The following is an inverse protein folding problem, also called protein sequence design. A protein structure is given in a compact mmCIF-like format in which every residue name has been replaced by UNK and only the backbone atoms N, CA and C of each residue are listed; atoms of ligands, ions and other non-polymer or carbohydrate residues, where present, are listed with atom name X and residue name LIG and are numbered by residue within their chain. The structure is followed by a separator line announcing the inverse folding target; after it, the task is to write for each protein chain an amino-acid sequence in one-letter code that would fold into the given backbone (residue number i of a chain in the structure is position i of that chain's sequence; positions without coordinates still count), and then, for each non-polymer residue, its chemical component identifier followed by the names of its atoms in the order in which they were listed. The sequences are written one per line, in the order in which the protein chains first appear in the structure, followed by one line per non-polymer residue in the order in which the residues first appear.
data_IF_105995690188
#
_entry.id   IF_105995690188
#
_cell.length_a   1.000
_cell.length_b   1.000
_cell.length_c   1.000
_cell.angle_alpha   90.00
_cell.angle_beta   90.00
_cell.angle_gamma   90.00
#
_symmetry.space_group_name_H-M   'P 1'
#
loop_
_entity.id
_entity.type
_entity.pdbx_description
1 polymer ?
#
# COMPACT_ATOMS: atom_id res chain seq x y z
N UNK A 1 70.63 -10.19 45.21
CA UNK A 1 69.46 -11.06 45.86
C UNK A 1 68.15 -10.47 44.95
N UNK A 2 68.50 -9.57 43.66
CA UNK A 2 67.25 -8.90 43.08
C UNK A 2 67.02 -9.40 41.71
N UNK A 3 67.45 -10.33 41.27
CA UNK A 3 67.08 -10.75 39.76
C UNK A 3 66.07 -12.08 39.45
N UNK A 4 65.53 -12.56 40.94
CA UNK A 4 64.67 -13.86 41.40
C UNK A 4 63.39 -13.18 40.91
N UNK A 5 63.12 -11.99 42.03
CA UNK A 5 61.82 -11.20 42.16
C UNK A 5 61.44 -10.66 40.97
N UNK A 6 62.30 -10.08 39.93
CA UNK A 6 61.42 -9.62 38.94
C UNK A 6 61.01 -10.68 37.53
N UNK A 7 61.77 -11.93 37.86
CA UNK A 7 61.29 -13.20 37.01
C UNK A 7 59.83 -13.70 37.61
N UNK A 8 59.72 -13.91 39.11
CA UNK A 8 58.42 -14.31 39.34
C UNK A 8 56.96 -13.23 38.95
N UNK A 9 57.37 -12.02 39.03
CA UNK A 9 56.06 -11.19 39.00
C UNK A 9 55.98 -10.87 37.52
N UNK A 10 57.06 -10.81 36.34
CA UNK A 10 56.46 -11.37 35.08
C UNK A 10 55.71 -12.32 34.74
N UNK A 11 56.18 -13.96 35.25
CA UNK A 11 55.58 -14.37 35.19
C UNK A 11 53.87 -14.77 35.74
N UNK A 12 53.99 -13.70 36.94
CA UNK A 12 52.37 -14.12 37.04
C UNK A 12 51.61 -12.86 36.40
N UNK A 13 51.88 -11.95 36.27
CA UNK A 13 51.56 -10.91 34.84
C UNK A 13 51.00 -11.60 33.57
N UNK A 14 52.15 -12.09 33.23
CA UNK A 14 51.76 -13.33 32.04
C UNK A 14 50.61 -14.00 32.22
N UNK A 15 50.45 -15.14 33.67
CA UNK A 15 49.78 -15.70 33.88
C UNK A 15 48.35 -15.04 34.02
N UNK A 16 48.08 -13.93 34.23
CA UNK A 16 46.75 -13.46 34.55
C UNK A 16 46.50 -12.32 33.22
N UNK A 17 47.01 -12.52 31.95
CA UNK A 17 47.12 -12.08 31.15
C UNK A 17 46.34 -13.28 29.77
N UNK A 18 47.08 -14.54 30.01
CA UNK A 18 46.79 -15.65 29.54
C UNK A 18 44.87 -15.80 29.92
N UNK A 19 44.70 -16.36 31.18
CA UNK A 19 43.47 -16.39 32.05
C UNK A 19 42.70 -15.01 31.41
N UNK A 20 42.94 -13.87 31.76
CA UNK A 20 42.34 -12.74 31.00
C UNK A 20 41.35 -13.40 29.58
N UNK A 21 42.76 -13.76 28.57
CA UNK A 21 41.69 -13.99 27.58
C UNK A 21 40.79 -15.57 27.09
N UNK A 22 41.58 -16.57 28.10
CA UNK A 22 40.69 -17.60 27.83
C UNK A 22 39.58 -17.26 28.32
N UNK A 23 39.21 -16.36 29.55
CA UNK A 23 37.92 -16.18 29.97
C UNK A 23 37.06 -15.29 29.19
N UNK A 24 37.86 -14.62 28.01
CA UNK A 24 37.58 -13.68 26.94
C UNK A 24 36.99 -14.86 25.78
N UNK A 25 37.97 -15.49 25.39
CA UNK A 25 37.69 -16.43 24.69
C UNK A 25 36.08 -17.89 24.99
N UNK A 26 36.03 -18.02 26.22
CA UNK A 26 34.99 -18.90 26.64
C UNK A 26 33.66 -17.73 26.67
N UNK A 27 33.74 -16.09 26.99
CA UNK A 27 32.51 -15.97 27.24
C UNK A 27 31.93 -15.47 25.83
N UNK A 28 33.25 -15.03 24.80
CA UNK A 28 32.73 -14.92 23.01
C UNK A 28 32.07 -16.58 23.07
N UNK A 29 32.44 -17.96 23.03
CA UNK A 29 32.13 -19.32 22.51
C UNK A 29 30.60 -19.37 23.35
N UNK A 30 30.69 -18.87 24.24
CA UNK A 30 29.02 -19.01 25.09
C UNK A 30 28.05 -18.07 23.99
N UNK A 31 28.76 -16.74 23.75
CA UNK A 31 27.78 -15.51 23.29
C UNK A 31 27.52 -16.40 21.65
N UNK A 32 28.08 -17.04 20.73
CA UNK A 32 28.62 -17.78 19.47
C UNK A 32 27.87 -18.80 19.75
N UNK A 33 27.79 -19.37 20.68
CA UNK A 33 26.78 -20.74 21.00
C UNK A 33 25.54 -20.23 21.15
N UNK A 34 25.07 -19.36 21.87
CA UNK A 34 23.33 -18.77 21.83
C UNK A 34 22.91 -18.41 20.41
N UNK A 35 23.64 -17.54 20.11
CA UNK A 35 23.14 -17.07 18.47
C UNK A 35 23.73 -18.29 17.84
N UNK A 36 24.12 -19.08 17.39
CA UNK A 36 23.69 -20.88 16.70
C UNK A 36 22.82 -21.30 17.24
N UNK A 37 22.70 -21.63 18.53
CA UNK A 37 21.25 -22.04 19.37
C UNK A 37 20.38 -21.79 18.87
N UNK A 38 19.75 -20.11 18.47
CA UNK A 38 18.72 -19.52 18.42
C UNK A 38 18.80 -19.53 16.81
N UNK A 39 19.32 -19.66 15.83
CA UNK A 39 19.98 -19.89 14.00
C UNK A 39 19.51 -21.46 14.14
N UNK A 40 19.93 -22.54 14.71
CA UNK A 40 19.14 -23.73 14.74
C UNK A 40 18.37 -24.19 15.38
N UNK A 41 17.59 -23.71 15.79
CA UNK A 41 16.23 -24.15 16.08
C UNK A 41 15.27 -23.06 15.03
N UNK A 42 15.92 -22.29 14.00
CA UNK A 42 14.86 -21.91 12.90
C UNK A 42 15.44 -22.36 11.22
N UNK A 43 15.82 -23.58 11.33
CA UNK A 43 15.91 -24.20 9.66
C UNK A 43 15.95 -25.90 10.16
N UNK A 44 15.75 -26.55 11.21
CA UNK A 44 14.87 -27.98 11.23
C UNK A 44 13.16 -27.91 11.05
N UNK A 45 12.38 -26.80 11.47
CA UNK A 45 10.93 -26.65 11.46
C UNK A 45 10.20 -26.66 10.24
N UNK A 46 11.24 -25.71 8.89
CA UNK A 46 10.75 -25.40 7.76
C UNK A 46 10.11 -26.01 7.10
N UNK A 47 10.26 -27.30 6.92
CA UNK A 47 10.11 -28.38 6.04
C UNK A 47 8.58 -28.92 5.91
N UNK A 48 8.08 -29.03 7.47
CA UNK A 48 6.62 -29.29 7.97
C UNK A 48 5.60 -28.28 8.61
N UNK A 49 6.05 -27.04 8.36
CA UNK A 49 4.55 -26.23 9.11
C UNK A 49 4.83 -24.94 7.97
N UNK A 50 3.81 -26.33 6.59
CA UNK A 50 3.11 -25.28 5.83
C UNK A 50 1.27 -24.98 6.33
N UNK A 51 1.34 -25.30 7.67
CA UNK A 51 0.03 -24.75 8.25
C UNK A 51 0.27 -25.01 9.74
N UNK A 52 0.36 -23.82 10.60
CA UNK A 52 0.13 -23.11 11.87
C UNK A 52 0.68 -22.30 11.90
N UNK A 53 0.53 -21.33 12.04
CA UNK A 53 0.81 -20.04 12.98
C UNK A 53 -0.63 -19.19 12.75
N UNK A 54 -1.59 -19.24 13.21
CA UNK A 54 -2.45 -18.78 13.40
C UNK A 54 -2.22 -18.06 15.09
N UNK A 55 -2.11 -16.78 15.61
CA UNK A 55 -2.09 -16.49 16.08
C UNK A 55 -3.31 -17.12 17.37
N UNK A 56 -3.28 -17.60 18.47
CA UNK A 56 -4.28 -17.64 19.67
C UNK A 56 -4.84 -16.14 19.70
N UNK A 57 -5.51 -16.17 18.97
CA UNK A 57 -6.75 -14.72 18.98
C UNK A 57 -7.85 -15.66 18.05
N UNK A 58 -8.79 -15.45 18.66
CA UNK A 58 -10.33 -15.95 17.87
C UNK A 58 -10.18 -15.58 16.55
N UNK A 59 -10.68 -16.71 15.55
CA UNK A 59 -10.51 -16.22 14.12
C UNK A 59 -11.84 -15.57 13.60
N UNK A 60 -12.32 -14.69 14.21
CA UNK A 60 -13.71 -14.05 14.01
C UNK A 60 -13.11 -12.57 13.74
N UNK A 61 -13.12 -12.37 11.92
CA UNK A 61 -12.87 -10.63 11.92
C UNK A 61 -14.40 -9.77 12.56
N UNK A 62 -13.76 -8.93 13.28
CA UNK A 62 -14.75 -8.10 14.51
C UNK A 62 -15.49 -7.21 12.94
N UNK A 63 -16.50 -7.24 13.10
CA UNK A 63 -18.15 -6.75 11.84
C UNK A 63 -17.79 -5.09 12.01
N UNK A 64 -17.50 -4.49 10.53
CA UNK A 64 -17.76 -3.39 10.62
C UNK A 64 -19.55 -2.80 10.69
N UNK A 65 -19.85 -1.68 11.45
CA UNK A 65 -21.21 -1.52 11.94
C UNK A 65 -21.69 -0.77 10.52
N UNK A 66 -22.63 -0.48 9.89
CA UNK A 66 -23.43 0.46 9.23
C UNK A 66 -23.68 2.02 10.04
N UNK A 67 -22.76 2.67 9.37
CA UNK A 67 -22.67 3.95 10.06
C UNK A 67 -23.87 4.81 9.14
N UNK A 68 -24.96 5.59 9.45
CA UNK A 68 -25.46 6.29 8.75
C UNK A 68 -26.52 7.31 9.86
N UNK A 69 -26.27 8.76 9.33
CA UNK A 69 -26.90 9.62 10.08
C UNK A 69 -28.11 10.29 9.49
N UNK A 70 -29.10 9.66 9.43
CA UNK A 70 -29.97 10.20 8.47
C UNK A 70 -30.88 11.77 9.39
N UNK A 71 -30.57 12.39 10.17
CA UNK A 71 -30.79 13.97 10.52
C UNK A 71 -29.34 14.73 10.44
N UNK A 72 -28.41 14.24 9.65
CA UNK A 72 -27.39 15.02 9.25
C UNK A 72 -27.89 15.20 7.47
N UNK A 73 -27.69 16.55 7.21
CA UNK A 73 -27.87 17.04 5.76
C UNK A 73 -27.39 16.01 4.71
N UNK A 74 -25.99 16.33 5.00
CA UNK A 74 -25.22 15.97 4.11
C UNK A 74 -25.19 14.17 4.13
N UNK A 75 -25.17 13.31 4.98
CA UNK A 75 -25.81 11.82 5.06
C UNK A 75 -27.11 11.42 3.82
N UNK A 76 -27.88 12.28 4.10
CA UNK A 76 -29.13 12.49 3.60
C UNK A 76 -29.04 12.34 2.27
N UNK A 77 -28.90 13.59 1.96
CA UNK A 77 -27.87 13.74 0.68
C UNK A 77 -27.56 12.82 -0.59
N UNK A 78 -26.16 12.10 0.23
CA UNK A 78 -25.50 11.17 -0.49
C UNK A 78 -25.90 10.24 -0.51
N UNK A 79 -27.09 9.66 0.65
CA UNK A 79 -28.03 8.27 0.72
C UNK A 79 -28.74 8.61 -0.60
N UNK A 80 -29.39 9.26 -0.94
CA UNK A 80 -30.68 9.77 -1.80
C UNK A 80 -29.77 9.97 -3.47
N UNK A 81 -29.09 10.32 -3.11
CA UNK A 81 -27.90 10.56 -4.59
C UNK A 81 -27.26 8.83 -4.95
N UNK A 82 -27.30 8.32 -4.09
CA UNK A 82 -26.55 6.80 -4.36
C UNK A 82 -27.50 6.04 -4.92
N UNK A 83 -28.75 6.37 -3.96
CA UNK A 83 -29.87 5.16 -4.22
C UNK A 83 -30.36 5.51 -5.83
N UNK A 84 -30.91 6.86 -5.61
CA UNK A 84 -30.96 7.15 -7.43
C UNK A 84 -30.28 6.64 -8.35
N UNK A 85 -28.68 7.16 -7.94
CA UNK A 85 -27.89 6.79 -9.08
C UNK A 85 -27.54 5.08 -9.60
N UNK A 86 -28.97 3.84 -8.44
CA UNK A 86 -28.34 2.80 -8.39
C UNK A 86 -27.27 1.95 -8.44
N UNK A 87 -26.15 2.87 -7.06
CA UNK A 87 -24.87 2.61 -7.15
C UNK A 87 -24.89 1.05 -6.39
N UNK A 88 -23.59 0.34 -6.96
CA UNK A 88 -23.40 -0.80 -6.45
C UNK A 88 -22.25 -0.91 -5.74
N UNK A 89 -21.97 -0.72 -4.46
CA UNK A 89 -20.45 -0.55 -4.01
C UNK A 89 -20.93 -0.35 -2.27
N UNK A 90 -19.74 0.10 -1.96
CA UNK A 90 -19.51 0.55 -0.46
C UNK A 90 -19.27 2.40 -0.09
N UNK A 91 -19.57 2.80 0.19
CA UNK A 91 -19.07 4.24 0.84
C UNK A 91 -18.58 4.64 2.26
N UNK A 92 -17.45 5.37 2.63
CA UNK A 92 -17.11 5.41 3.46
C UNK A 92 -16.45 6.91 3.80
N UNK A 93 -17.47 7.88 4.74
CA UNK A 93 -17.36 9.37 4.37
C UNK A 93 -16.50 9.54 6.11
N UNK A 94 -16.01 10.30 6.02
CA UNK A 94 -14.92 11.47 7.58
C UNK A 94 -15.13 12.45 7.20
N UNK A 95 -15.52 13.23 8.38
CA UNK A 95 -15.05 14.55 8.31
C UNK A 95 -14.59 15.41 9.70
N UNK A 96 -13.62 15.57 9.81
CA UNK A 96 -12.70 16.00 10.59
C UNK A 96 -12.03 14.80 11.40
N UNK A 97 -11.96 13.60 10.43
CA UNK A 97 -11.51 12.69 11.42
C UNK A 97 -12.06 11.46 11.76
N UNK A 98 -13.88 11.95 11.97
CA UNK A 98 -14.62 10.82 12.48
C UNK A 98 -15.55 11.19 11.96
N UNK A 99 -15.90 9.35 11.44
CA UNK A 99 -16.78 8.47 10.57
C UNK A 99 -18.13 9.08 10.58
N UNK A 100 -18.56 9.90 9.62
CA UNK A 100 -19.52 10.20 9.60
C UNK A 100 -21.07 9.59 8.79
N UNK A 101 -20.09 8.50 7.68
CA UNK A 101 -20.70 7.60 6.80
C UNK A 101 -20.26 6.61 6.64
N UNK A 102 -21.14 5.09 6.93
CA UNK A 102 -20.10 3.55 5.98
C UNK A 102 -21.33 2.77 5.92
N UNK A 103 -21.62 2.67 4.86
CA UNK A 103 -22.92 2.00 4.19
C UNK A 103 -23.03 0.98 2.61
N UNK A 104 -23.49 0.12 2.47
CA UNK A 104 -23.25 -0.82 1.56
C UNK A 104 -24.70 -0.21 0.30
N UNK A 105 -24.59 -0.37 -0.74
CA UNK A 105 -25.60 -0.73 -1.53
C UNK A 105 -25.69 -1.76 -2.82
N UNK A 106 -26.61 -2.01 -3.09
CA UNK A 106 -26.47 -3.24 -4.00
C UNK A 106 -25.95 -4.67 -3.72
N UNK A 107 -25.12 -5.33 -4.81
CA UNK A 107 -24.82 -6.84 -4.46
C UNK A 107 -23.20 -7.05 -4.40
N UNK A 108 -22.71 -7.51 -3.36
CA UNK A 108 -21.06 -8.24 -3.45
C UNK A 108 -20.93 -9.24 -4.50
N UNK A 109 -21.92 -10.08 -4.62
CA UNK A 109 -22.32 -11.56 -5.39
C UNK A 109 -23.31 -10.83 -6.26
N UNK A 110 -23.47 -10.31 -7.65
CA UNK A 110 -25.57 -10.86 -8.56
C UNK A 110 -25.83 -11.87 -8.21
N UNK A 111 -24.51 -12.87 -8.58
CA UNK A 111 -25.21 -14.73 -8.82
C UNK A 111 -25.83 -14.89 -7.54
N UNK A 112 -24.92 -15.04 -6.43
CA UNK A 112 -25.70 -15.57 -5.32
C UNK A 112 -27.04 -14.39 -4.43
N UNK A 113 -26.99 -13.02 -4.54
CA UNK A 113 -27.80 -12.18 -4.10
C UNK A 113 -27.28 -11.40 -3.35
N UNK A 114 -25.94 -11.87 -2.79
CA UNK A 114 -25.20 -11.61 -1.61
C UNK A 114 -24.88 -10.03 -1.44
N UNK A 115 -25.57 -9.26 -0.59
CA UNK A 115 -25.54 -7.94 -0.39
C UNK A 115 -24.49 -6.86 -0.11
N UNK A 116 -24.24 -6.11 -0.44
CA UNK A 116 -23.13 -5.14 0.18
C UNK A 116 -23.00 -4.66 1.41
N UNK A 117 -22.66 -4.77 2.29
CA UNK A 117 -22.53 -4.28 3.14
C UNK A 117 -20.82 -3.32 4.11
N UNK A 118 -20.69 -2.80 5.17
CA UNK A 118 -19.26 -2.24 4.99
C UNK A 118 -18.02 -3.42 5.32
N UNK A 119 -18.25 -4.71 5.36
CA UNK A 119 -17.59 -5.84 5.42
C UNK A 119 -16.97 -5.68 4.20
N UNK A 120 -18.01 -6.00 3.25
CA UNK A 120 -17.17 -5.83 1.52
C UNK A 120 -15.76 -5.66 1.51
N UNK A 121 -14.82 -6.02 1.25
CA UNK A 121 -13.64 -6.20 0.41
C UNK A 121 -13.61 -5.88 -1.11
N UNK A 122 -13.09 -4.94 -1.75
CA UNK A 122 -12.92 -4.90 -2.86
C UNK A 122 -11.67 -4.99 -3.64
N UNK A 123 -11.40 -5.85 -4.55
CA UNK A 123 -9.94 -5.35 -5.12
C UNK A 123 -9.67 -4.02 -5.56
N UNK A 124 -8.88 -3.24 -4.65
CA UNK A 124 -8.21 -2.06 -5.01
C UNK A 124 -7.53 -2.01 -5.76
N UNK A 125 -6.78 -2.80 -6.66
CA UNK A 125 -6.21 -2.58 -7.90
C UNK A 125 -5.33 -1.02 -7.60
N UNK A 126 -4.69 -0.70 -8.90
CA UNK A 126 -4.09 0.36 -8.49
C UNK A 126 -3.84 1.59 -7.17
N UNK A 127 -5.02 1.76 -6.56
CA UNK A 127 -4.89 1.96 -4.85
C UNK A 127 -3.99 1.37 -4.15
N UNK A 128 -3.98 0.26 -4.10
CA UNK A 128 -2.34 -0.34 -3.64
C UNK A 128 -1.04 0.16 -3.54
N UNK A 129 -0.58 1.19 -4.66
CA UNK A 129 0.06 1.96 -5.31
C UNK A 129 0.87 2.90 -4.01
N UNK A 130 -0.40 3.68 -3.29
CA UNK A 130 -0.35 4.31 -2.27
C UNK A 130 0.42 3.62 -1.26
N UNK A 131 -0.23 2.63 -0.61
CA UNK A 131 0.41 2.07 0.48
C UNK A 131 1.65 1.52 0.38
N UNK A 132 2.16 0.62 -1.01
CA UNK A 132 3.73 0.55 -1.38
C UNK A 132 4.25 2.21 -1.35
N UNK A 133 3.80 3.10 -1.67
CA UNK A 133 5.08 4.89 -1.45
C UNK A 133 4.65 4.71 -0.36
N UNK A 134 3.38 4.33 0.81
CA UNK A 134 3.72 4.99 2.44
C UNK A 134 4.88 4.08 2.51
N UNK A 135 4.99 2.78 2.39
CA UNK A 135 6.00 2.46 3.14
C UNK A 135 7.70 2.38 2.49
N UNK A 136 7.19 2.71 1.31
CA UNK A 136 8.92 3.43 0.62
C UNK A 136 9.23 4.62 1.29
N UNK A 137 8.19 5.79 2.05
CA UNK A 137 8.03 7.07 2.65
C UNK A 137 8.40 6.49 4.20
N UNK A 138 8.03 5.61 4.87
CA UNK A 138 8.43 5.25 6.12
C UNK A 138 9.95 4.30 5.90
N UNK A 139 10.28 3.70 5.31
CA UNK A 139 11.54 3.24 4.71
C UNK A 139 12.47 4.73 4.49
N UNK A 140 12.49 5.85 3.92
CA UNK A 140 13.36 6.79 3.72
C UNK A 140 13.52 7.65 5.09
N UNK A 141 12.15 7.55 6.04
CA UNK A 141 12.50 8.30 7.21
C UNK A 141 13.42 7.16 8.05
N UNK A 142 13.59 6.24 7.87
CA UNK A 142 14.13 5.57 8.48
C UNK A 142 15.73 5.37 8.07
N UNK A 143 16.10 6.23 6.99
CA UNK A 143 17.42 6.20 6.29
C UNK A 143 17.49 4.86 5.43
N UNK A 144 16.45 3.99 5.35
CA UNK A 144 17.05 2.32 4.58
C UNK A 144 16.80 2.38 3.37
N UNK A 145 16.51 3.73 2.55
CA UNK A 145 15.97 3.48 1.23
C UNK A 145 16.28 5.52 0.82
N UNK A 146 17.08 5.53 0.16
CA UNK A 146 16.82 7.03 -0.11
C UNK A 146 16.36 6.93 -1.84
N UNK A 147 15.53 7.86 -2.15
CA UNK A 147 14.74 8.49 -3.13
C UNK A 147 15.78 8.34 -4.70
N UNK A 148 16.32 9.22 -4.48
CA UNK A 148 17.61 9.48 -5.46
C UNK A 148 19.08 8.22 -5.88
N UNK A 149 18.96 6.82 -4.92
CA UNK A 149 19.97 6.05 -5.12
C UNK A 149 19.44 5.21 -6.28
N UNK A 150 20.61 4.35 -7.04
CA UNK A 150 19.73 3.78 -8.33
C UNK A 150 19.35 2.39 -7.53
N UNK A 151 18.45 1.72 -8.33
CA UNK A 151 17.49 0.80 -7.91
C UNK A 151 18.19 -0.59 -7.62
N UNK A 152 19.79 -0.57 -8.38
CA UNK A 152 20.74 -1.59 -8.67
C UNK A 152 21.37 -1.91 -6.97
N UNK A 153 21.18 -0.33 -6.50
CA UNK A 153 21.49 -0.86 -4.86
C UNK A 153 21.09 -1.76 -4.12
N UNK A 154 19.37 -2.05 -4.60
CA UNK A 154 18.23 -2.31 -3.55
C UNK A 154 18.12 -3.31 -3.82
N UNK A 155 18.50 -4.06 -5.69
CA UNK A 155 18.03 -5.76 -6.60
C UNK A 155 19.65 -5.58 -7.26
N UNK A 156 20.16 -6.31 -6.80
CA UNK A 156 21.42 -7.04 -7.33
C UNK A 156 21.10 -7.87 -8.45
N UNK A 157 21.74 -7.12 -9.49
CA UNK A 157 21.57 -7.89 -10.68
C UNK A 157 20.69 -7.00 -11.58
N UNK A 158 19.60 -5.86 -11.04
CA UNK A 158 18.88 -4.96 -11.95
C UNK A 158 19.48 -3.74 -12.33
N UNK A 159 20.77 -3.83 -12.91
CA UNK A 159 21.52 -2.81 -13.43
C UNK A 159 20.81 -2.37 -14.90
N UNK A 160 20.88 -1.61 -15.46
CA UNK A 160 20.25 -1.05 -16.87
C UNK A 160 21.28 -0.15 -17.32
N UNK A 161 21.39 0.32 -18.27
CA UNK A 161 22.52 1.48 -19.02
C UNK A 161 22.12 2.59 -18.66
N UNK A 162 20.96 2.55 -18.89
CA UNK A 162 20.30 3.82 -18.11
C UNK A 162 20.44 4.61 -16.45
N UNK A 163 20.68 5.38 -16.13
CA UNK A 163 20.40 5.51 -14.34
C UNK A 163 18.89 5.57 -14.20
N UNK A 164 18.92 4.43 -13.23
CA UNK A 164 17.45 4.52 -13.19
C UNK A 164 17.20 4.37 -11.34
N UNK A 165 16.46 5.65 -10.80
CA UNK A 165 16.43 5.90 -9.37
C UNK A 165 15.13 5.50 -8.61
N UNK A 166 15.00 5.17 -7.76
CA UNK A 166 13.79 4.75 -6.26
C UNK A 166 12.71 5.97 -6.88
N UNK A 167 13.36 6.77 -7.46
CA UNK A 167 12.42 8.54 -7.33
C UNK A 167 11.40 8.52 -8.77
N UNK A 168 12.39 7.76 -9.83
CA UNK A 168 12.11 7.31 -10.96
C UNK A 168 10.64 6.41 -11.02
N UNK A 169 10.86 5.58 -10.06
CA UNK A 169 9.63 4.11 -10.04
C UNK A 169 8.65 5.29 -9.24
N UNK A 170 8.70 5.43 -8.64
CA UNK A 170 7.74 6.38 -7.49
C UNK A 170 6.43 7.50 -8.55
N UNK A 171 7.70 8.04 -9.59
CA UNK A 171 6.82 8.91 -10.68
C UNK A 171 6.48 8.43 -11.77
N UNK A 172 6.41 6.74 -12.14
CA UNK A 172 6.16 6.56 -13.10
C UNK A 172 7.43 7.26 -14.41
N UNK A 173 8.83 7.30 -14.51
CA UNK A 173 9.56 7.65 -15.07
C UNK A 173 10.63 6.90 -15.26
N UNK A 174 10.32 5.35 -15.20
CA UNK A 174 11.60 4.69 -15.51
C UNK A 174 11.88 4.29 -16.81
N UNK A 175 10.73 4.47 -17.57
CA UNK A 175 10.58 3.96 -19.40
C UNK A 175 10.62 2.36 -19.41
N UNK A 176 9.77 1.51 -18.38
CA UNK A 176 9.56 0.37 -18.46
C UNK A 176 8.85 -0.51 -19.53
N UNK A 177 8.67 -1.15 -20.17
CA UNK A 177 7.61 -1.39 -21.23
C UNK A 177 6.80 -2.33 -20.32
N UNK A 178 5.43 -1.68 -20.53
CA UNK A 178 3.99 -2.06 -19.85
C UNK A 178 3.59 -3.48 -19.41
N UNK A 179 4.37 -3.67 -18.41
CA UNK A 179 4.13 -4.78 -17.45
C UNK A 179 2.61 -5.21 -17.77
N UNK A 180 2.19 -6.88 -18.25
CA UNK A 180 1.37 -7.58 -18.25
C UNK A 180 1.39 -8.82 -17.94
N UNK A 181 0.83 -9.10 -17.06
CA UNK A 181 0.60 -10.38 -15.96
C UNK A 181 0.29 -11.74 -16.94
N UNK A 182 1.04 -12.79 -16.61
CA UNK A 182 0.77 -13.86 -17.59
C UNK A 182 0.74 -15.18 -16.84
N UNK A 183 0.08 -16.64 -17.51
CA UNK A 183 0.65 -17.85 -16.95
C UNK A 183 2.02 -18.27 -16.55
N UNK A 184 2.84 -17.75 -17.41
CA UNK A 184 4.42 -18.27 -17.54
C UNK A 184 5.25 -17.57 -16.79
N UNK A 185 4.66 -16.91 -15.69
CA UNK A 185 4.82 -15.95 -14.42
C UNK A 185 4.44 -16.40 -13.29
N UNK A 186 5.16 -16.90 -12.28
CA UNK A 186 4.43 -17.50 -11.32
C UNK A 186 4.65 -16.55 -9.91
N UNK A 187 4.90 -15.40 -10.02
CA UNK A 187 5.44 -14.52 -8.73
C UNK A 187 5.77 -13.01 -9.16
N UNK A 188 5.62 -12.16 -8.06
CA UNK A 188 6.79 -11.34 -8.12
C UNK A 188 8.05 -11.73 -8.41
N UNK A 189 8.79 -12.87 -7.99
CA UNK A 189 10.31 -12.47 -8.54
C UNK A 189 10.44 -12.82 -10.44
N UNK A 190 9.32 -13.89 -10.40
CA UNK A 190 9.22 -13.33 -12.07
C UNK A 190 8.45 -12.34 -13.02
N UNK A 191 7.95 -11.72 -12.22
CA UNK A 191 7.58 -10.69 -12.42
C UNK A 191 9.03 -9.43 -12.93
N UNK A 192 9.57 -9.18 -11.52
CA UNK A 192 10.68 -8.64 -11.86
C UNK A 192 11.97 -9.38 -12.77
N UNK A 193 12.26 -10.39 -13.16
CA UNK A 193 12.92 -11.00 -14.41
C UNK A 193 12.41 -10.50 -15.55
N UNK A 194 11.18 -10.50 -15.45
CA UNK A 194 10.90 -10.39 -16.82
C UNK A 194 10.92 -8.87 -17.01
N UNK A 195 10.64 -7.71 -16.04
CA UNK A 195 10.63 -6.58 -16.18
C UNK A 195 12.34 -6.59 -16.37
N UNK A 196 13.01 -6.62 -15.81
CA UNK A 196 14.75 -6.65 -16.25
C UNK A 196 14.83 -7.08 -17.48
N UNK A 197 14.32 -8.02 -17.63
CA UNK A 197 14.79 -8.75 -19.45
C UNK A 197 14.21 -8.10 -20.80
N UNK A 198 12.75 -7.30 -20.57
CA UNK A 198 12.25 -6.59 -21.33
C UNK A 198 13.33 -5.33 -21.25
N UNK A 199 13.60 -4.69 -20.47
CA UNK A 199 14.60 -3.38 -20.03
C UNK A 199 13.83 -2.22 -20.14
N UNK A 200 14.19 -0.72 -20.59
CA UNK A 200 13.73 0.20 -20.77
C UNK A 200 13.80 0.76 -22.10
N UNK A 201 12.77 1.13 -22.44
CA UNK A 201 12.48 2.32 -24.11
C UNK A 201 12.67 3.60 -23.50
N UNK A 202 13.78 3.85 -24.65
CA UNK A 202 14.58 4.79 -24.48
C UNK A 202 13.12 6.29 -24.93
N UNK A 203 12.37 5.86 -25.32
CA UNK A 203 11.09 6.97 -25.52
C UNK A 203 10.21 7.19 -24.80
N UNK A 204 10.09 6.39 -23.13
CA UNK A 204 9.72 7.08 -22.23
C UNK A 204 10.37 6.84 -20.85
N UNK A 205 11.83 6.89 -21.20
CA UNK A 205 12.83 6.52 -19.96
C UNK A 205 12.83 8.38 -19.85
N UNK A 206 12.56 8.73 -18.51
CA UNK A 206 12.72 9.96 -18.03
C UNK A 206 11.21 10.84 -17.97
N UNK A 207 10.45 10.36 -18.64
CA UNK A 207 8.76 11.19 -19.20
C UNK A 207 7.82 9.92 -18.16
N UNK A 208 6.59 10.69 -17.70
CA UNK A 208 5.63 10.34 -16.74
C UNK A 208 4.91 9.29 -17.94
N UNK A 209 5.05 7.99 -17.64
CA UNK A 209 4.46 6.96 -18.48
C UNK A 209 3.64 5.51 -17.38
N UNK A 210 2.72 6.15 -16.81
CA UNK A 210 1.93 5.23 -15.94
C UNK A 210 2.21 3.43 -16.32
N UNK A 211 2.61 2.94 -15.03
CA UNK A 211 3.25 1.43 -15.43
C UNK A 211 3.23 0.67 -14.52
N UNK A 212 2.49 -0.90 -14.06
CA UNK A 212 2.71 -1.06 -12.61
C UNK A 212 3.93 -1.85 -12.58
N UNK A 213 4.84 -1.89 -13.74
CA UNK A 213 6.15 -2.16 -13.64
C UNK A 213 7.18 -1.37 -12.34
N UNK A 214 7.06 -0.23 -12.34
CA UNK A 214 7.28 0.63 -11.26
C UNK A 214 6.72 0.14 -9.88
N UNK A 215 5.69 -0.25 -9.64
CA UNK A 215 5.57 -0.63 -8.51
C UNK A 215 5.60 -2.21 -7.64
N UNK A 216 6.04 -2.84 -8.82
CA UNK A 216 6.63 -4.17 -8.78
C UNK A 216 7.54 -4.49 -8.14
N UNK A 217 8.62 -3.28 -8.74
CA UNK A 217 10.10 -3.22 -8.64
C UNK A 217 10.37 -2.28 -7.25
N UNK A 218 9.54 -1.49 -6.69
CA UNK A 218 9.48 -0.87 -5.42
C UNK A 218 9.28 -2.13 -4.44
N UNK A 219 7.77 -3.00 -4.85
CA UNK A 219 7.69 -4.12 -3.53
C UNK A 219 8.77 -4.77 -3.38
N UNK A 220 9.47 -4.98 -4.60
CA UNK A 220 10.74 -5.98 -4.72
C UNK A 220 11.92 -5.51 -3.78
N UNK A 221 12.33 -3.66 -3.84
CA UNK A 221 13.19 -2.93 -3.51
C UNK A 221 12.56 -3.22 -1.29
N UNK A 222 11.56 -2.74 -1.08
CA UNK A 222 10.81 -3.46 0.03
C UNK A 222 11.23 -4.25 0.64
N UNK A 223 10.87 -5.78 -0.07
CA UNK A 223 11.13 -7.11 0.69
C UNK A 223 12.82 -7.52 0.74
N UNK A 224 13.60 -6.31 0.00
CA UNK A 224 15.25 -6.70 -0.33
C UNK A 224 15.52 -5.86 1.04
N UNK A 225 15.19 -4.59 1.02
CA UNK A 225 15.97 -3.90 2.16
C UNK A 225 15.16 -4.29 3.47
N UNK A 226 14.29 -4.97 3.88
CA UNK A 226 13.45 -5.16 5.25
C UNK A 226 13.83 -7.18 5.46
N UNK A 227 14.27 -7.91 4.13
CA UNK A 227 14.81 -8.82 4.65
C UNK A 227 13.08 -9.78 5.12
N UNK A 228 12.23 -8.85 4.65
CA UNK A 228 10.57 -9.63 4.99
C UNK A 228 9.85 -9.56 3.16
N UNK A 229 9.01 -10.69 3.25
CA UNK A 229 7.81 -10.67 2.44
C UNK A 229 6.99 -9.05 2.00
N UNK A 230 6.74 -8.72 0.51
CA UNK A 230 5.38 -7.63 0.69
C UNK A 230 4.39 -7.72 2.07
N UNK A 231 4.08 -8.75 2.09
CA UNK A 231 2.52 -9.09 2.49
C UNK A 231 3.08 -8.30 4.48
N UNK A 232 4.42 -9.03 5.08
CA UNK A 232 4.86 -9.01 6.23
C UNK A 232 5.05 -7.21 6.31
N UNK A 233 5.57 -6.70 5.42
CA UNK A 233 5.64 -5.32 5.43
C UNK A 233 4.42 -5.12 5.62
N UNK A 234 3.22 -5.14 4.57
CA UNK A 234 2.50 -4.41 4.83
C UNK A 234 1.52 -4.18 5.60
N UNK A 235 1.56 -5.58 6.62
CA UNK A 235 0.63 -5.68 8.05
C UNK A 235 1.80 -5.15 8.92
N UNK A 236 3.29 -5.38 9.04
CA UNK A 236 4.22 -4.41 9.93
C UNK A 236 3.95 -2.80 9.61
N UNK A 237 3.95 -2.28 8.83
CA UNK A 237 3.78 -0.93 8.91
C UNK A 237 2.42 -0.27 8.58
N UNK A 238 1.36 -0.97 8.23
CA UNK A 238 0.22 -0.24 8.04
C UNK A 238 -0.67 -0.73 8.63
N UNK A 239 -0.80 -2.27 8.69
CA UNK A 239 -2.29 -3.25 8.53
C UNK A 239 -2.45 -3.31 10.12
N UNK A 240 -1.44 -3.92 10.74
CA UNK A 240 -1.35 -3.66 12.71
C UNK A 240 -1.31 -2.18 13.27
N UNK A 241 -0.90 -1.41 13.00
CA UNK A 241 -0.51 -0.09 13.60
C UNK A 241 -1.86 0.89 13.27
N UNK A 242 -2.28 0.30 12.40
CA UNK A 242 -3.64 1.12 12.20
C UNK A 242 -4.79 0.51 12.49
N UNK A 243 -4.94 -0.54 12.73
CA UNK A 243 -5.93 -2.33 13.22
C UNK A 243 -6.70 -2.26 11.97
N UNK A 244 -6.08 -2.25 10.67
CA UNK A 244 -7.29 -1.98 9.40
C UNK A 244 -7.52 -4.02 9.41
N UNK A 245 -8.33 -4.28 10.02
CA UNK A 245 -9.15 -5.53 10.28
C UNK A 245 -9.62 -5.85 8.67
N UNK A 246 -10.16 -5.23 8.05
CA UNK A 246 -11.05 -4.97 7.04
C UNK A 246 -10.38 -4.90 5.42
N UNK A 247 -8.86 -5.66 5.55
CA UNK A 247 -7.70 -5.27 4.63
C UNK A 247 -7.13 -6.60 4.19
N UNK A 248 -6.83 -7.35 3.02
CA UNK A 248 -6.51 -8.64 3.48
C UNK A 248 -5.97 -8.63 1.35
N UNK A 249 -4.53 -9.87 1.53
CA UNK A 249 -4.26 -10.46 0.46
C UNK A 249 -5.30 -11.04 -0.39
N UNK A 250 -5.20 -11.35 -1.89
CA UNK A 250 -6.20 -12.20 -2.73
C UNK A 250 -6.01 -13.24 -1.93
N UNK A 251 -5.12 -14.11 -0.93
CA UNK A 251 -5.58 -15.43 -0.95
C UNK A 251 -5.10 -15.62 0.11
N UNK A 252 -5.99 -14.61 1.30
CA UNK A 252 -6.70 -15.51 2.69
C UNK A 252 -7.60 -15.57 2.53
N UNK A 253 -7.72 -16.54 2.71
CA UNK A 253 -8.88 -17.62 3.09
C UNK A 253 -10.05 -16.98 4.04
N UNK A 254 -9.62 -16.56 5.25
CA UNK A 254 -10.15 -15.87 6.01
C UNK A 254 -11.37 -15.05 5.69
N UNK A 255 -11.50 -14.38 4.66
CA UNK A 255 -11.90 -13.34 4.08
C UNK A 255 -12.87 -13.43 2.84
N UNK A 256 -12.82 -15.11 2.29
CA UNK A 256 -13.40 -15.40 1.17
C UNK A 256 -14.81 -14.98 1.07
N UNK A 257 -15.73 -15.11 2.27
CA UNK A 257 -17.47 -14.51 2.54
C UNK A 257 -17.19 -12.66 2.47
N UNK A 258 -15.87 -11.90 2.52
CA UNK A 258 -16.28 -11.10 2.50
C UNK A 258 -15.84 -10.17 1.36
N UNK A 259 -15.07 -11.03 0.30
CA UNK A 259 -14.58 -10.65 -1.28
C UNK A 259 -15.36 -10.64 -2.10
N UNK A 260 -15.57 -9.23 -2.76
CA UNK A 260 -16.84 -8.77 -3.67
C UNK A 260 -16.29 -9.84 -4.80
N UNK A 261 -17.24 -9.79 -5.72
CA UNK A 261 -17.17 -10.34 -7.08
C UNK A 261 -17.46 -9.42 -8.76
N UNK A 262 -15.79 -8.97 -9.20
CA UNK A 262 -16.12 -7.54 -10.03
C UNK A 262 -16.33 -8.28 -11.18
N UNK A 263 -17.62 -7.01 -11.96
CA UNK A 263 -18.35 -7.70 -12.97
C UNK A 263 -17.98 -6.08 -13.52
N UNK A 264 -18.27 -6.46 -14.89
CA UNK A 264 -18.00 -5.54 -16.17
C UNK A 264 -19.49 -5.74 -16.53
N UNK A 265 -19.80 -4.69 -17.35
CA UNK A 265 -21.07 -4.37 -18.18
C UNK A 265 -21.09 -5.05 -19.88
N UNK A 266 -22.30 -5.66 -19.88
CA UNK A 266 -21.95 -5.84 -21.44
C UNK A 266 -22.86 -5.17 -22.41
N UNK A 267 -21.61 -4.93 -23.28
CA UNK A 267 -22.52 -3.60 -24.08
C UNK A 267 -23.71 -3.34 -24.78
N UNK A 268 -24.22 -4.64 -25.41
CA UNK A 268 -25.40 -5.30 -25.91
C UNK A 268 -26.21 -5.21 -24.80
N UNK A 269 -26.32 -5.92 -24.12
CA UNK A 269 -27.46 -6.35 -23.44
C UNK A 269 -27.35 -5.72 -22.10
N UNK A 270 -26.37 -4.98 -21.66
CA UNK A 270 -26.87 -4.13 -20.52
C UNK A 270 -26.69 -5.17 -19.10
N UNK A 271 -26.36 -6.31 -19.28
CA UNK A 271 -25.60 -6.71 -17.82
C UNK A 271 -24.45 -7.11 -17.63
N UNK A 272 -24.54 -7.18 -16.30
CA UNK A 272 -23.52 -7.60 -15.62
C UNK A 272 -22.84 -8.92 -15.94
N UNK A 273 -21.46 -9.15 -16.21
CA UNK A 273 -21.01 -10.55 -16.14
C UNK A 273 -19.64 -10.29 -15.66
N UNK A 274 -19.44 -11.67 -14.58
CA UNK A 274 -18.13 -11.88 -13.91
C UNK A 274 -16.87 -11.66 -14.76
N UNK A 275 -16.08 -10.97 -13.95
CA UNK A 275 -14.38 -10.82 -14.71
C UNK A 275 -13.74 -11.35 -13.34
N UNK A 276 -13.12 -12.77 -13.53
CA UNK A 276 -12.57 -13.36 -12.53
C UNK A 276 -10.77 -12.84 -12.41
N UNK A 277 -10.16 -12.39 -11.43
CA UNK A 277 -9.33 -12.17 -10.85
C UNK A 277 -8.53 -12.93 -11.71
N UNK A 278 -7.07 -12.71 -12.08
CA UNK A 278 -6.09 -13.37 -12.62
C UNK A 278 -4.66 -12.93 -12.63
N UNK A 279 -3.67 -14.21 -11.91
CA UNK A 279 -2.14 -13.45 -11.91
C UNK A 279 -1.99 -12.58 -11.09
N UNK A 280 -2.45 -12.77 -9.63
CA UNK A 280 -2.88 -11.53 -8.54
C UNK A 280 -1.31 -11.84 -7.85
N UNK A 281 -1.21 -13.35 -7.73
CA UNK A 281 0.45 -13.67 -7.17
C UNK A 281 1.51 -12.87 -8.03
N UNK A 282 1.50 -12.18 -9.13
CA UNK A 282 2.57 -10.99 -9.89
C UNK A 282 2.43 -9.59 -9.54
N UNK A 283 1.05 -9.28 -9.07
CA UNK A 283 0.79 -7.59 -8.42
C UNK A 283 0.60 -6.69 -7.13
N UNK A 284 1.91 -7.89 -6.02
CA UNK A 284 2.12 -7.27 -5.35
C UNK A 284 3.09 -5.83 -5.38
N UNK A 285 2.84 -4.58 -4.40
CA UNK A 285 2.80 -3.68 -4.67
C UNK A 285 1.86 -2.90 -5.38
N UNK A 286 1.05 -3.09 -6.49
CA UNK A 286 0.72 -2.69 -7.63
C UNK A 286 -1.31 -2.81 -7.45
N UNK A 287 -1.66 -3.74 -6.95
CA UNK A 287 -3.18 -4.08 -7.09
C UNK A 287 -3.78 -5.50 -6.57
N UNK A 288 -3.39 -6.44 -5.72
CA UNK A 288 -3.51 -7.57 -5.16
C UNK A 288 -4.15 -7.78 -3.65
N UNK A 289 -4.75 -6.43 -3.07
CA UNK A 289 -4.98 -6.16 -1.71
C UNK A 289 -6.68 -5.99 -2.28
N UNK A 290 -7.23 -6.59 -1.45
CA UNK A 290 -8.41 -6.48 -1.14
C UNK A 290 -8.94 -5.51 0.43
N UNK A 291 -9.55 -4.37 0.27
CA UNK A 291 -9.84 -3.50 1.10
C UNK A 291 -11.59 -3.08 1.28
N UNK A 292 -11.53 -2.84 2.90
CA UNK A 292 -13.26 -1.98 2.58
C UNK A 292 -12.38 -0.78 2.58
N UNK A 293 -13.91 -0.24 2.42
CA UNK A 293 -14.14 1.57 2.22
C UNK A 293 -13.50 1.97 3.37
N UNK A 294 -13.77 1.47 4.63
CA UNK A 294 -13.68 2.12 5.57
C UNK A 294 -12.20 1.99 6.00
N UNK A 295 -11.22 0.78 6.10
CA UNK A 295 -10.22 0.75 6.06
C UNK A 295 -9.31 2.08 5.38
N UNK A 296 -9.85 2.46 4.35
CA UNK A 296 -9.08 3.12 3.08
C UNK A 296 -9.15 4.27 4.11
N UNK A 297 -10.33 4.55 4.47
CA UNK A 297 -10.85 6.26 5.06
C UNK A 297 -10.14 6.34 6.23
N UNK A 298 -9.58 4.90 7.44
CA UNK A 298 -8.93 5.19 8.13
C UNK A 298 -7.63 5.24 7.98
N UNK A 299 -7.01 4.66 6.96
CA UNK A 299 -5.82 4.85 6.49
C UNK A 299 -5.45 6.30 5.96
N UNK A 300 -6.19 7.35 5.21
CA UNK A 300 -6.13 7.99 5.14
C UNK A 300 -5.75 9.24 5.65
N UNK A 301 -6.84 8.97 7.01
CA UNK A 301 -7.34 9.86 8.58
C UNK A 301 -5.87 9.81 9.17
N UNK A 302 -5.25 8.67 9.23
CA UNK A 302 -3.95 8.30 9.61
C UNK A 302 -2.49 9.36 9.24
N UNK A 303 -2.83 10.09 8.03
CA UNK A 303 -2.33 11.11 7.67
C UNK A 303 -2.59 12.05 7.80
N UNK A 304 -3.76 12.37 8.05
CA UNK A 304 -4.68 13.71 8.28
C UNK A 304 -4.01 14.25 9.56
N UNK A 305 -4.33 13.09 11.00
CA UNK A 305 -4.04 13.36 11.93
C UNK A 305 -2.46 13.01 12.99
N UNK A 306 -2.09 12.75 11.25
CA UNK A 306 -0.14 12.94 11.72
C UNK A 306 0.46 11.33 12.43
N UNK A 307 -0.70 10.36 12.69
CA UNK A 307 -0.29 9.06 13.04
C UNK A 307 0.51 8.14 12.30
N UNK A 308 0.99 8.29 10.92
CA UNK A 308 1.38 7.30 9.90
C UNK A 308 2.78 8.54 9.70
N UNK A 309 2.75 9.47 9.44
CA UNK A 309 4.11 10.13 9.52
C UNK A 309 3.69 11.60 10.60
N UNK A 310 5.23 12.21 11.16
CA UNK A 310 4.95 13.44 11.65
C UNK A 310 5.14 14.56 10.75
N UNK A 311 3.95 15.82 11.23
CA UNK A 311 3.44 17.01 10.70
C UNK A 311 4.95 18.05 9.36
N UNK A 312 5.74 17.56 9.99
CA UNK A 312 6.63 18.25 9.22
C UNK A 312 7.10 17.35 7.79
N UNK A 313 6.67 16.30 7.98
CA UNK A 313 6.38 15.47 6.57
C UNK A 313 5.20 15.06 6.02
N UNK A 314 4.34 15.02 6.85
CA UNK A 314 2.73 14.88 6.39
C UNK A 314 2.22 16.02 5.27
N UNK A 315 3.01 17.64 6.28
CA UNK A 315 1.65 18.64 5.35
C UNK A 315 2.66 18.82 3.85
N UNK A 316 3.47 18.63 3.74
CA UNK A 316 4.30 18.97 2.07
C UNK A 316 3.84 17.68 1.52
N UNK A 317 4.07 16.40 2.51
CA UNK A 317 3.79 15.06 1.62
C UNK A 317 1.93 14.99 0.75
N UNK A 318 1.05 15.91 1.65
CA UNK A 318 -0.33 16.05 0.74
C UNK A 318 -0.45 17.40 0.54
N UNK A 319 0.25 18.50 0.73
CA UNK A 319 0.12 19.71 0.28
C UNK A 319 0.85 20.38 -0.94
N UNK A 320 1.91 19.98 -0.47
CA UNK A 320 3.20 20.87 -1.36
C UNK A 320 2.61 20.20 -3.38
N UNK A 321 2.69 21.10 -3.91
CA UNK A 321 2.62 20.95 -5.56
C UNK A 321 3.47 21.95 -6.17
N UNK A 322 3.79 21.34 -7.15
CA UNK A 322 4.77 21.82 -8.33
C UNK A 322 5.91 22.38 -8.18
N UNK A 323 6.31 21.80 -6.66
CA UNK A 323 7.52 22.51 -5.92
C UNK A 323 8.41 21.65 -6.82
N UNK A 324 10.02 22.43 -5.97
CA UNK A 324 11.17 21.39 -6.26
C UNK A 324 11.35 20.07 -5.65
N UNK A 325 10.58 20.01 -4.51
CA UNK A 325 10.49 18.52 -3.48
C UNK A 325 9.46 17.93 -4.59
N UNK A 326 8.48 18.18 -5.00
CA UNK A 326 6.95 17.33 -5.84
C UNK A 326 7.33 18.65 -6.86
N UNK A 327 7.60 18.04 -8.24
CA UNK A 327 7.37 18.83 -9.21
C UNK A 327 5.94 18.06 -9.92
N UNK A 328 5.65 17.31 -9.89
CA UNK A 328 4.40 16.51 -10.77
C UNK A 328 3.32 16.75 -9.26
N UNK A 329 2.13 16.31 -10.16
CA UNK A 329 1.22 15.63 -9.42
C UNK A 329 0.85 14.73 -8.65
N UNK A 330 1.61 13.76 -9.58
CA UNK A 330 1.94 12.13 -9.18
C UNK A 330 2.32 12.06 -8.21
N UNK A 331 2.85 10.90 -7.34
CA UNK A 331 3.83 10.83 -6.14
C UNK A 331 3.01 10.18 -5.02
N UNK A 332 4.49 8.94 -4.72
CA UNK A 332 4.14 7.80 -3.83
C UNK A 332 2.89 7.02 -4.06
N UNK A 333 2.21 7.02 -5.42
CA UNK A 333 0.76 6.43 -5.68
C UNK A 333 -0.54 6.88 -5.64
N UNK A 334 -0.23 8.48 -5.52
CA UNK A 334 -1.84 8.92 -5.29
C UNK A 334 -1.07 10.07 -5.83
N UNK A 335 -2.57 11.10 -6.43
CA UNK A 335 -2.70 12.43 -6.74
C UNK A 335 -2.86 13.27 -6.16
N UNK A 336 -1.75 14.75 -5.91
CA UNK A 336 -2.00 16.14 -5.62
C UNK A 336 -2.79 17.11 -6.32
N UNK A 337 -3.89 17.89 -6.11
CA UNK A 337 -4.55 18.66 -6.70
C UNK A 337 -5.10 19.74 -5.95
N UNK A 338 -4.88 21.01 -5.77
CA UNK A 338 -5.39 22.45 -5.22
C UNK A 338 -6.28 22.35 -4.55
N UNK A 339 -7.81 21.16 -5.07
CA UNK A 339 -8.68 21.26 -4.19
C UNK A 339 -8.64 19.67 -3.41
N UNK A 340 -8.03 18.61 -3.81
CA UNK A 340 -8.18 17.61 -2.91
C UNK A 340 -6.96 16.78 -3.45
N UNK A 341 -6.58 15.84 -3.05
CA UNK A 341 -5.98 14.37 -3.40
C UNK A 341 -6.59 13.46 -3.32
N UNK A 342 -6.52 12.52 -4.26
CA UNK A 342 -6.63 11.18 -5.01
C UNK A 342 -5.87 9.95 -5.13
N UNK A 343 -6.37 9.24 -4.61
CA UNK A 343 -6.10 7.68 -4.98
C UNK A 343 -7.29 6.75 -5.60
N UNK A 344 -6.82 6.31 -6.32
CA UNK A 344 -7.79 5.40 -7.53
C UNK A 344 -7.32 4.03 -7.99
N UNK A 345 -7.61 2.87 -8.18
CA UNK A 345 -7.71 1.77 -9.11
C UNK A 345 -8.67 1.09 -9.34
N UNK A 346 -8.39 0.46 -10.77
CA UNK A 346 -9.31 -0.28 -11.73
C UNK A 346 -8.56 -1.57 -11.34
N UNK A 347 -9.68 -2.38 -11.18
CA UNK A 347 -9.12 -3.89 -11.81
C UNK A 347 -9.96 -5.18 -11.41
N UNK A 348 -9.92 -5.83 -12.61
CA UNK A 348 -10.96 -6.78 -13.04
C UNK A 348 -12.58 -6.66 -12.30
N UNK A 349 -12.86 -5.43 -12.47
CA UNK A 349 -14.51 -5.06 -12.48
C UNK A 349 -14.59 -4.20 -11.21
N UNK A 350 -13.84 -4.12 -10.57
CA UNK A 350 -13.85 -2.98 -9.43
C UNK A 350 -13.09 -2.06 -9.54
N UNK A 351 -14.26 -1.04 -9.15
CA UNK A 351 -13.22 0.60 -8.99
C UNK A 351 -13.06 1.57 -7.82
N UNK A 352 -11.97 1.49 -7.24
CA UNK A 352 -11.89 2.10 -6.22
C UNK A 352 -11.53 3.29 -5.66
N UNK A 353 -12.04 4.55 -5.56
CA UNK A 353 -11.75 5.85 -5.83
C UNK A 353 -12.07 6.67 -4.26
N UNK A 354 -11.06 7.27 -3.62
CA UNK A 354 -10.73 8.21 -2.45
C UNK A 354 -10.63 9.63 -3.13
N UNK A 355 -11.15 10.72 -2.71
CA UNK A 355 -11.03 11.73 -2.97
C UNK A 355 -11.30 12.58 -1.22
N UNK A 356 -10.05 13.09 -1.07
CA UNK A 356 -9.93 13.61 0.39
C UNK A 356 -9.01 14.99 0.43
N UNK A 357 -9.18 16.10 1.04
CA UNK A 357 -8.52 16.96 1.60
C UNK A 357 -8.50 16.99 3.58
N UNK A 358 -8.08 18.21 4.22
CA UNK A 358 -7.54 17.93 5.32
C UNK A 358 -9.28 17.77 6.33
N UNK A 359 -10.31 18.14 6.00
CA UNK A 359 -11.64 17.93 6.30
C UNK A 359 -12.64 16.80 6.06
N UNK A 360 -12.44 16.69 4.82
CA UNK A 360 -13.04 15.34 4.06
C UNK A 360 -12.29 14.09 3.50
N UNK A 361 -12.77 13.21 4.12
CA UNK A 361 -12.68 11.61 3.14
C UNK A 361 -13.52 10.87 2.84
N UNK A 362 -13.57 11.12 1.17
CA UNK A 362 -15.20 10.00 1.02
C UNK A 362 -13.94 8.82 -0.05
N UNK A 363 -14.37 7.48 0.23
CA UNK A 363 -14.21 6.55 -0.03
C UNK A 363 -15.43 6.19 -1.18
N UNK A 364 -14.87 5.42 -2.09
CA UNK A 364 -16.49 4.75 -2.91
C UNK A 364 -15.70 3.57 -3.84
N UNK A 365 -16.34 2.39 -3.38
CA UNK A 365 -15.83 1.37 -3.43
C UNK A 365 -16.97 0.79 -4.47
N UNK A 366 -16.59 -0.11 -5.54
CA UNK A 366 -17.62 -0.58 -6.60
C UNK A 366 -17.22 -1.44 -7.08
N UNK A 367 -17.96 -2.82 -7.28
CA UNK A 367 -17.34 -3.86 -7.98
C UNK A 367 -18.11 -4.12 -9.45
N UNK A 368 -19.00 -3.24 -9.96
CA UNK A 368 -20.03 -2.69 -10.97
C UNK A 368 -19.10 -1.56 -11.69
N UNK A 369 -18.07 -1.84 -13.05
CA UNK A 369 -17.57 -1.47 -13.74
C UNK A 369 -18.58 -0.73 -15.00
N UNK A 370 -19.18 0.25 -13.98
CA UNK A 370 -20.59 1.10 -15.30
C UNK A 370 -19.82 1.89 -16.00
N UNK A 371 -20.10 2.49 -17.19
CA UNK A 371 -19.57 3.49 -17.92
C UNK A 371 -19.97 4.55 -17.70
N UNK A 372 -19.09 5.27 -18.61
CA UNK A 372 -19.42 7.68 -18.29
C UNK A 372 -20.57 7.79 -19.04
N UNK A 373 -22.02 8.51 -18.34
CA UNK A 373 -21.72 9.32 -17.37
C UNK A 373 -21.76 8.67 -15.81
N UNK A 374 -22.17 7.76 -15.36
CA UNK A 374 -22.85 6.92 -14.45
C UNK A 374 -21.21 6.11 -13.38
N UNK A 375 -20.14 6.36 -13.82
CA UNK A 375 -18.88 5.59 -13.48
C UNK A 375 -18.86 6.18 -12.52
N UNK A 376 -17.53 5.39 -11.45
CA UNK A 376 -17.30 5.99 -9.99
C UNK A 376 -16.72 7.14 -9.35
N UNK A 377 -16.06 8.00 -10.74
CA UNK A 377 -15.82 8.51 -10.82
C UNK A 377 -16.46 10.27 -11.07
N UNK A 378 -17.51 10.04 -11.60
CA UNK A 378 -18.63 11.03 -11.72
C UNK A 378 -19.50 10.64 -10.14
N UNK A 379 -19.50 10.06 -9.62
CA UNK A 379 -20.20 10.09 -8.07
C UNK A 379 -19.58 10.58 -7.08
N UNK A 380 -18.40 9.93 -7.21
CA UNK A 380 -17.42 11.00 -6.27
C UNK A 380 -17.03 12.10 -6.14
N UNK A 381 -17.29 12.79 -7.41
CA UNK A 381 -17.06 14.37 -8.11
C UNK A 381 -18.33 14.87 -7.50
N UNK A 382 -19.96 14.44 -7.40
CA UNK A 382 -20.84 14.59 -6.95
C UNK A 382 -20.93 15.32 -5.71
N UNK A 383 -20.44 13.61 -5.22
CA UNK A 383 -20.28 13.97 -3.60
C UNK A 383 -19.46 14.86 -2.96
N UNK A 384 -18.67 14.67 -3.61
CA UNK A 384 -17.65 15.74 -3.11
C UNK A 384 -17.74 17.32 -3.25
N UNK A 385 -17.80 17.69 -4.73
CA UNK A 385 -17.69 19.27 -4.70
C UNK A 385 -19.61 19.49 -4.82
N UNK A 386 -20.47 18.71 -5.12
CA UNK A 386 -21.88 19.22 -5.05
C UNK A 386 -23.12 18.99 -3.51
N UNK A 387 -22.26 17.97 -2.71
CA UNK A 387 -23.27 17.47 -1.87
C UNK A 387 -22.21 18.26 -0.59
N UNK A 388 -20.84 17.61 -0.65
CA UNK A 388 -20.01 18.17 0.43
C UNK A 388 -19.59 19.76 0.35
N UNK A 389 -19.85 20.22 -0.70
CA UNK A 389 -19.65 21.63 -1.49
C UNK A 389 -17.92 22.23 -1.04
N UNK A 390 -16.90 20.96 -1.45
CA UNK A 390 -15.66 21.35 -1.49
C UNK A 390 -15.05 21.39 -2.73
N UNK A 391 -14.98 22.84 -2.81
CA UNK A 391 -14.47 23.94 -3.84
C UNK A 391 -13.22 24.43 -3.43
N UNK A 392 -12.08 24.51 -4.00
CA UNK A 392 -10.92 25.11 -4.32
C UNK A 392 -11.21 26.52 -3.10
N UNK A 393 -10.84 27.26 -2.62
CA UNK A 393 -11.11 28.45 -2.07
C UNK A 393 -10.20 28.92 -2.70
N UNK A 394 -10.56 29.92 -4.28
CA UNK A 394 -9.48 30.53 -5.18
C UNK A 394 -9.55 31.92 -4.15
N UNK A 395 -8.95 31.84 -3.14
CA UNK A 395 -7.89 33.15 -2.75
C UNK A 395 -6.51 33.19 -2.58
N UNK A 396 -5.82 33.10 -3.31
CA UNK A 396 -4.30 33.23 -3.44
C UNK A 396 -4.33 34.15 -4.57
N UNK A 397 -4.05 35.15 -4.00
CA UNK A 397 -3.53 36.15 -5.17
C UNK A 397 -1.86 35.24 -6.20
N UNK A 398 -2.07 35.30 -7.18
CA UNK A 398 -1.62 34.53 -8.38
C UNK A 398 -1.86 33.57 -8.91
N UNK A 399 -2.34 32.35 -9.15
CA UNK A 399 -2.68 31.55 -9.68
C UNK A 399 -4.12 31.53 -10.60
N UNK A 400 -3.17 31.88 -11.72
CA UNK A 400 -4.55 31.96 -13.05
C UNK A 400 -4.46 30.21 -13.16
N UNK A 401 -6.45 29.67 -13.34
CA UNK A 401 -6.82 28.79 -13.30
C UNK A 401 -6.85 28.50 -15.18
N UNK A 402 -6.15 27.83 -15.61
CA UNK A 402 -6.18 27.34 -17.37
C UNK A 402 -7.27 25.91 -17.11
N UNK A 403 -8.32 25.91 -18.32
CA UNK A 403 -8.85 25.25 -18.26
C UNK A 403 -8.45 24.31 -18.49
N UNK A 404 -9.02 23.10 -17.68
CA UNK A 404 -9.23 21.92 -17.85
C UNK A 404 -9.33 20.87 -18.91
N UNK A 405 -8.37 20.54 -19.79
CA UNK A 405 -8.18 19.47 -20.53
C UNK A 405 -8.17 17.92 -20.53
#
# INVERSE_FOLDING_TARGET
VNKGKKSLLTYLLIGGIVVAILAGCFYLYHQIKAINDMTHVSIEDTSQQKNKQTAEGTDEIPPLKTVYNSENPASQKIDQYLQHAKFNGTIAVFENGQLMMNKGYGYQDFESGKKNDPNTLYLIGSAQKFLTGMMVKKLELENKVNVNDPVSKYISGFEFHQKLTIEDLLRHRSGFYKYQGSDKILDLNGAIKEIHQRGIDPKFYHKHFYNDANYLVLAKVIENVTHQSYVKNYYHFIGNPLELTHSAFFNDTRYDEHFAKGYGIDKKTNAPYYRPPQYLDQYYGAGNIYMSAHDMGVLVRSLQTNQMFPQDVTHPYLHELMTKRYPEKYRYGFYVYNDKNRINGIFFGHIFTTYFNDQYIVVLATNDDQPNPNNNEAKIKHIYYNILNQRAIINQPGVTVGPEN
#
